data_IF_361833174445
#
_entry.id   IF_361833174445
#
_cell.length_a   1.000
_cell.length_b   1.000
_cell.length_c   1.000
_cell.angle_alpha   90.00
_cell.angle_beta   90.00
_cell.angle_gamma   90.00
#
_symmetry.space_group_name_H-M   'P 1'
#
loop_
_entity.id
_entity.type
_entity.pdbx_description
1 polymer ?
#
# COMPACT_ATOMS: atom_id res chain seq x y z
N UNK A 1 -4.57 -13.61 -1.66
CA UNK A 1 -4.36 -13.42 -3.08
C UNK A 1 -3.11 -12.10 -2.70
N UNK A 2 -2.14 -12.37 -3.48
CA UNK A 2 -0.93 -11.52 -4.00
C UNK A 2 -0.93 -10.73 -4.52
N UNK A 3 -0.86 -9.16 -4.57
CA UNK A 3 -0.66 -8.61 -5.96
C UNK A 3 0.62 -7.12 -5.81
N UNK A 4 1.39 -7.29 -7.10
CA UNK A 4 2.06 -6.00 -6.95
C UNK A 4 1.48 -4.93 -7.44
N UNK A 5 1.93 -3.81 -6.71
CA UNK A 5 1.24 -2.38 -7.37
C UNK A 5 2.62 -1.68 -7.41
N UNK A 6 2.46 -0.61 -8.66
CA UNK A 6 3.32 0.96 -8.49
C UNK A 6 2.80 1.93 -7.77
N UNK A 7 3.63 2.36 -6.92
CA UNK A 7 3.29 3.39 -6.27
C UNK A 7 4.71 4.38 -6.45
N UNK A 8 4.01 5.60 -6.95
CA UNK A 8 4.73 7.00 -7.41
C UNK A 8 5.02 7.73 -7.03
N UNK A 9 5.81 8.90 -7.04
CA UNK A 9 5.80 10.16 -6.09
C UNK A 9 5.98 9.58 -4.93
N UNK A 10 6.77 8.49 -4.19
CA UNK A 10 6.86 8.57 -3.00
C UNK A 10 8.10 8.99 -2.86
N UNK A 11 8.94 9.75 -2.11
CA UNK A 11 10.21 10.42 -1.95
C UNK A 11 11.16 10.43 -0.93
N UNK A 12 10.18 9.49 0.37
CA UNK A 12 10.53 9.51 1.47
C UNK A 12 10.87 7.99 1.81
N UNK A 13 11.97 7.21 2.07
CA UNK A 13 11.70 5.95 2.71
C UNK A 13 10.89 6.15 4.39
N UNK A 14 10.64 6.81 5.25
CA UNK A 14 9.97 7.27 6.32
C UNK A 14 8.49 7.08 6.12
N UNK A 15 7.80 7.93 4.76
CA UNK A 15 6.69 8.04 4.17
C UNK A 15 6.50 6.39 4.01
N UNK A 16 7.52 5.81 2.87
CA UNK A 16 7.18 4.12 2.36
C UNK A 16 6.73 3.27 4.15
N UNK A 17 7.53 3.32 4.70
CA UNK A 17 7.24 2.81 6.27
C UNK A 17 6.50 3.03 6.73
N UNK A 18 5.88 4.62 6.99
CA UNK A 18 4.77 4.82 7.44
C UNK A 18 3.42 4.16 6.82
N UNK A 19 3.40 4.08 5.59
CA UNK A 19 2.29 3.63 4.54
C UNK A 19 2.11 2.24 4.91
N UNK A 20 3.08 1.42 4.80
CA UNK A 20 3.59 0.37 4.99
C UNK A 20 2.49 -0.13 6.50
N UNK A 21 3.24 0.44 7.19
CA UNK A 21 2.43 0.17 8.74
C UNK A 21 1.16 0.35 8.92
N UNK A 22 0.66 1.29 8.22
CA UNK A 22 -0.65 2.00 8.29
C UNK A 22 -1.36 0.90 7.40
N UNK A 23 -1.04 0.08 6.48
CA UNK A 23 -1.70 -0.95 5.61
C UNK A 23 -2.05 -2.26 6.03
N UNK A 24 -1.00 -2.47 6.78
CA UNK A 24 -0.69 -4.03 7.41
C UNK A 24 -1.70 -3.56 8.86
N UNK A 25 -1.88 -2.81 8.78
CA UNK A 25 -3.04 -2.92 10.18
C UNK A 25 -4.61 -2.96 9.68
N UNK A 26 -5.06 -2.97 8.48
CA UNK A 26 -6.30 -3.13 8.10
C UNK A 26 -6.45 -4.54 7.60
N UNK A 27 -7.99 -4.59 8.50
CA UNK A 27 -8.31 -5.95 8.56
C UNK A 27 -8.44 -6.45 6.96
N UNK A 28 -8.11 -7.73 7.32
CA UNK A 28 -8.17 -9.13 6.02
C UNK A 28 -6.76 -8.67 5.25
N UNK A 29 -5.75 -7.78 5.92
CA UNK A 29 -4.04 -8.03 5.21
C UNK A 29 -3.67 -9.14 5.79
N UNK A 30 -2.86 -9.66 4.66
CA UNK A 30 -1.74 -10.79 5.50
C UNK A 30 -0.62 -9.97 5.81
N UNK A 31 0.12 -9.80 4.68
CA UNK A 31 1.29 -8.98 4.70
C UNK A 31 1.32 -8.00 3.43
N UNK A 32 1.92 -6.63 3.80
CA UNK A 32 2.32 -5.37 2.96
C UNK A 32 3.59 -5.19 2.82
N UNK A 33 3.80 -4.77 1.96
CA UNK A 33 5.67 -4.60 1.61
C UNK A 33 5.17 -3.17 0.46
N UNK A 34 6.10 -2.23 0.89
CA UNK A 34 6.46 -1.14 0.14
C UNK A 34 7.86 -0.69 -0.29
N UNK A 35 8.24 -0.48 -1.22
CA UNK A 35 9.97 -0.34 -1.75
C UNK A 35 9.90 0.97 -2.18
N UNK A 36 10.07 2.07 -2.12
CA UNK A 36 10.37 3.49 -2.26
C UNK A 36 11.08 3.25 -3.30
N UNK A 37 12.49 2.57 -3.40
CA UNK A 37 13.56 2.78 -4.41
C UNK A 37 13.01 2.32 -5.51
N UNK A 38 12.47 0.91 -5.87
CA UNK A 38 11.77 0.22 -6.48
C UNK A 38 10.33 0.74 -7.35
N UNK A 39 9.67 1.91 -6.75
CA UNK A 39 8.27 2.15 -6.87
C UNK A 39 7.48 1.14 -6.43
N UNK A 40 7.52 0.20 -5.61
CA UNK A 40 6.38 -0.99 -5.96
C UNK A 40 5.94 -1.10 -4.42
N UNK A 41 4.69 -1.74 -4.64
CA UNK A 41 4.19 -2.18 -3.32
C UNK A 41 3.38 -3.32 -3.72
N UNK A 42 3.90 -4.67 -2.78
CA UNK A 42 3.26 -5.53 -2.56
C UNK A 42 1.82 -6.12 -1.75
N UNK A 43 1.07 -6.32 -1.72
CA UNK A 43 -0.48 -6.43 -0.93
C UNK A 43 -0.87 -7.81 -1.24
N UNK A 44 -0.99 -8.33 0.09
CA UNK A 44 -1.22 -9.92 -0.01
C UNK A 44 -2.33 -10.41 1.33
N UNK A 45 -3.44 -9.88 0.62
CA UNK A 45 -4.70 -10.18 1.34
C UNK A 45 -5.78 -11.19 0.98
N UNK A 46 -7.06 -11.36 2.20
CA UNK A 46 -8.02 -12.15 1.45
C UNK A 46 -8.43 -12.02 0.09
N UNK A 47 -8.79 -13.47 -0.24
CA UNK A 47 -9.36 -13.18 -2.07
C UNK A 47 -10.51 -12.07 -1.91
N UNK A 48 -11.92 -12.51 -0.90
CA UNK A 48 -12.59 -11.85 -0.72
C UNK A 48 -12.70 -10.80 -0.08
N UNK A 49 -11.70 -10.51 0.09
CA UNK A 49 -11.63 -9.07 1.16
C UNK A 49 -10.15 -8.19 0.25
N UNK A 50 -10.26 -8.63 -0.84
CA UNK A 50 -9.04 -7.80 -1.51
C UNK A 50 -9.29 -6.43 -1.86
N UNK A 51 -10.37 -6.28 -2.62
CA UNK A 51 -11.01 -5.01 -2.80
C UNK A 51 -11.20 -4.22 -2.01
N UNK A 52 -12.15 -4.88 -0.59
CA UNK A 52 -12.15 -3.81 0.28
C UNK A 52 -10.67 -3.26 0.73
N UNK A 53 -9.98 -4.30 0.87
CA UNK A 53 -8.21 -4.41 1.49
C UNK A 53 -8.05 -2.48 0.37
N UNK A 54 -7.82 -3.12 -0.51
CA UNK A 54 -7.40 -2.22 -1.47
C UNK A 54 -7.87 -0.66 -1.55
N UNK A 55 -9.19 -0.60 -1.13
CA UNK A 55 -9.28 0.67 -1.17
C UNK A 55 -9.17 1.51 0.12
N UNK A 56 -9.18 0.60 1.07
CA UNK A 56 -8.45 1.23 2.27
C UNK A 56 -7.12 1.59 2.28
N UNK A 57 -6.67 0.69 1.63
CA UNK A 57 -4.89 0.90 1.25
C UNK A 57 -4.49 2.42 0.47
N UNK A 58 -5.64 2.38 -0.44
CA UNK A 58 -5.67 3.41 -1.23
C UNK A 58 -5.60 4.67 -0.69
N UNK A 59 -7.21 4.90 0.40
CA UNK A 59 -7.22 5.58 1.42
C UNK A 59 -6.26 6.26 2.01
N UNK A 60 -5.56 5.13 2.88
CA UNK A 60 -4.33 5.49 3.56
C UNK A 60 -2.88 6.51 2.71
N UNK A 61 -2.76 5.63 1.83
CA UNK A 61 -1.39 6.51 1.00
C UNK A 61 -1.92 7.74 0.54
N UNK A 62 -3.06 7.92 0.66
CA UNK A 62 -3.93 9.49 0.08
C UNK A 62 -3.67 10.50 0.84
N UNK A 63 -3.94 9.57 2.29
CA UNK A 63 -3.73 10.24 3.51
C UNK A 63 -2.43 10.71 3.93
N UNK A 64 -1.56 9.78 4.00
CA UNK A 64 -0.08 10.33 4.27
C UNK A 64 1.11 10.70 3.41
N UNK A 65 -0.06 10.68 1.87
CA UNK A 65 1.42 10.65 1.15
C UNK A 65 -0.02 11.34 -0.04
N UNK A 66 -0.17 12.38 -0.28
CA UNK A 66 -0.87 13.02 -1.00
C UNK A 66 -0.79 13.19 -2.54
N UNK A 67 0.70 13.39 -2.89
CA UNK A 67 1.07 13.55 -3.51
C UNK A 67 1.70 11.91 -4.19
N UNK A 68 1.40 10.87 -3.49
CA UNK A 68 2.04 9.76 -4.02
C UNK A 68 0.67 9.39 -4.79
N UNK A 69 0.92 8.02 -6.01
CA UNK A 69 -0.08 7.33 -7.09
C UNK A 69 0.22 5.96 -7.06
N UNK A 70 -0.83 5.42 -6.73
CA UNK A 70 -1.11 3.93 -6.73
C UNK A 70 -1.65 3.28 -7.69
N UNK A 71 -0.52 2.65 -8.39
CA UNK A 71 -0.93 2.19 -9.93
C UNK A 71 -1.70 0.96 -9.59
N UNK A 72 -2.45 0.04 -10.33
CA UNK A 72 -2.41 -1.07 -10.09
C UNK A 72 -2.09 -1.76 -11.78
#
# INVERSE_FOLDING_TARGET
MKKAFTIRELDCGHCAQESEEAASKVPGVNKVRVNFLSERMTLDAEDDKFDAVLEEIKKIVKTLEPDAVLEA
#
